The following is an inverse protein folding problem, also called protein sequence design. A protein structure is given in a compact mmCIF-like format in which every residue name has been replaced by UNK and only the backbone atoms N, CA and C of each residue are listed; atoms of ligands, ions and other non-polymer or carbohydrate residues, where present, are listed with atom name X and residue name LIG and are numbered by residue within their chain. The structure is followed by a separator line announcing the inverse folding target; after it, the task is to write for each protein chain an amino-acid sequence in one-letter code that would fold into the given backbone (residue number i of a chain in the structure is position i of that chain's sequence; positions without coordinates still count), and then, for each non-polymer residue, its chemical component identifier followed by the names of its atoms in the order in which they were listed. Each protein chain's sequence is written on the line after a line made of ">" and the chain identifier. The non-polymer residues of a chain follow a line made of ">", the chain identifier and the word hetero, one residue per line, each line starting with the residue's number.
data_IF_027686511212
#
_entry.id   IF_027686511212
#
_cell.length_a   1.000
_cell.length_b   1.000
_cell.length_c   1.000
_cell.angle_alpha   90.00
_cell.angle_beta   90.00
_cell.angle_gamma   90.00
#
_symmetry.space_group_name_H-M   'P 1'
#
loop_
_entity.id
_entity.type
_entity.pdbx_description
1 polymer ?
#
# COMPACT_ATOMS: atom_id res chain seq x y z
N UNK A 1 -29.47 17.58 1.65
CA UNK A 1 -28.86 16.25 0.93
C UNK A 1 -28.14 15.83 1.88
N UNK A 2 -28.11 15.09 2.97
CA UNK A 2 -27.50 14.34 4.14
C UNK A 2 -26.45 12.74 3.72
N UNK A 3 -25.51 13.49 3.12
CA UNK A 3 -24.79 12.17 2.83
C UNK A 3 -24.20 11.68 4.24
N UNK A 4 -24.59 10.14 4.84
CA UNK A 4 -24.57 9.04 5.44
C UNK A 4 -23.26 9.05 5.66
N UNK A 5 -22.60 8.87 6.75
CA UNK A 5 -21.28 8.51 6.31
C UNK A 5 -21.20 6.72 6.76
N UNK A 6 -22.16 5.63 7.09
CA UNK A 6 -22.32 4.72 6.57
C UNK A 6 -21.97 4.08 4.98
N UNK A 7 -22.67 5.17 4.21
CA UNK A 7 -22.72 4.64 2.25
C UNK A 7 -21.27 5.20 2.12
N UNK A 8 -20.69 6.11 2.63
CA UNK A 8 -19.31 6.28 2.17
C UNK A 8 -18.33 5.24 2.56
N UNK A 9 -18.13 5.01 3.56
CA UNK A 9 -17.61 3.64 4.55
C UNK A 9 -17.78 2.17 3.56
N UNK A 10 -19.42 2.03 3.27
CA UNK A 10 -19.30 0.94 2.68
C UNK A 10 -18.75 0.46 1.26
N UNK A 11 -19.07 1.97 0.86
CA UNK A 11 -18.28 2.36 -0.67
C UNK A 11 -16.72 2.12 -1.07
N UNK A 12 -16.12 2.90 -0.28
CA UNK A 12 -14.36 2.66 0.12
C UNK A 12 -14.44 0.82 0.66
N UNK A 13 -14.87 0.08 0.96
CA UNK A 13 -14.82 -1.08 1.67
C UNK A 13 -15.37 -1.80 0.25
N UNK A 14 -16.00 -1.68 -0.78
CA UNK A 14 -16.51 -2.32 -2.07
C UNK A 14 -15.40 -1.84 -2.92
N UNK A 15 -14.67 -1.09 -2.81
CA UNK A 15 -13.81 -0.37 -4.01
C UNK A 15 -12.58 -1.23 -3.78
N UNK A 16 -11.79 -1.04 -2.34
CA UNK A 16 -10.69 -1.71 -1.50
C UNK A 16 -11.02 -2.97 -1.85
N UNK A 17 -11.95 -4.11 -1.63
CA UNK A 17 -11.98 -5.39 -2.30
C UNK A 17 -11.89 -5.45 -3.45
N UNK A 18 -12.61 -4.90 -4.49
CA UNK A 18 -12.45 -4.91 -5.72
C UNK A 18 -11.43 -4.62 -6.53
N UNK A 19 -10.17 -3.77 -6.21
CA UNK A 19 -8.90 -3.33 -6.38
C UNK A 19 -7.37 -4.78 -5.59
N UNK A 20 -8.48 -4.95 -4.63
CA UNK A 20 -7.39 -6.18 -3.87
C UNK A 20 -7.78 -7.40 -4.96
N UNK A 21 -9.06 -7.59 -5.11
CA UNK A 21 -9.05 -8.84 -5.93
C UNK A 21 -8.61 -8.47 -7.30
N UNK A 22 -8.98 -7.86 -8.15
CA UNK A 22 -8.79 -7.09 -9.51
C UNK A 22 -6.65 -7.31 -9.74
N UNK A 23 -5.72 -6.99 -8.42
CA UNK A 23 -4.12 -6.60 -9.08
C UNK A 23 -3.69 -8.15 -8.21
N UNK A 24 -4.13 -8.89 -7.14
CA UNK A 24 -3.53 -9.64 -6.99
C UNK A 24 -4.42 -11.19 -7.44
N UNK A 25 -3.17 -12.07 -7.26
CA UNK A 25 -3.40 -13.80 -7.87
C UNK A 25 -3.95 -14.39 -7.01
N UNK A 26 -4.52 -14.98 -6.57
CA UNK A 26 -5.01 -16.52 -5.44
C UNK A 26 -4.08 -16.85 -4.90
N UNK A 27 -2.85 -16.45 -5.40
CA UNK A 27 -1.92 -16.98 -4.11
C UNK A 27 -0.91 -15.50 -3.65
N UNK A 28 -1.85 -14.69 -3.97
CA UNK A 28 -0.96 -13.25 -2.91
C UNK A 28 -0.15 -12.60 -3.72
N UNK A 29 0.30 -12.98 -5.37
CA UNK A 29 1.22 -12.45 -5.63
C UNK A 29 0.83 -10.87 -6.50
N UNK A 30 1.41 -9.81 -6.36
CA UNK A 30 0.67 -8.71 -7.15
C UNK A 30 1.25 -9.09 -8.46
N UNK A 31 -0.06 -8.77 -9.64
CA UNK A 31 0.36 -9.04 -11.10
C UNK A 31 1.11 -7.88 -11.73
N UNK A 32 0.47 -6.25 -11.33
CA UNK A 32 0.89 -4.99 -11.81
C UNK A 32 0.66 -3.93 -10.58
N UNK A 33 1.84 -2.75 -10.38
CA UNK A 33 1.25 -1.86 -9.56
C UNK A 33 0.24 -0.88 -10.44
N UNK A 34 -0.85 -0.46 -9.71
CA UNK A 34 -2.06 0.09 -10.61
C UNK A 34 -1.34 1.43 -11.18
N UNK A 35 -1.62 2.03 -12.38
CA UNK A 35 -1.27 3.93 -12.92
C UNK A 35 -1.74 4.66 -12.34
N UNK A 36 -3.87 4.38 -11.66
CA UNK A 36 -4.49 5.01 -11.08
C UNK A 36 -4.03 5.28 -9.66
N UNK A 37 -4.09 6.14 -9.67
CA UNK A 37 -3.22 6.86 -8.22
C UNK A 37 -4.03 6.32 -6.37
N UNK A 38 -4.98 6.63 -6.99
CA UNK A 38 -6.31 5.95 -5.75
C UNK A 38 -6.52 4.34 -5.19
N UNK A 39 -5.87 3.68 -6.59
CA UNK A 39 -6.16 1.86 -6.68
C UNK A 39 -4.63 1.99 -6.43
N UNK A 40 -3.26 2.70 -6.51
CA UNK A 40 -2.20 2.32 -6.14
C UNK A 40 -2.04 2.74 -5.20
N UNK A 41 -2.46 3.34 -4.11
CA UNK A 41 -2.33 4.00 -2.76
C UNK A 41 -3.31 2.37 -2.06
N UNK A 42 -4.38 1.87 -2.47
CA UNK A 42 -5.10 0.94 -2.01
C UNK A 42 -3.97 -0.18 -2.08
N UNK A 43 -3.22 -0.64 -3.25
CA UNK A 43 -2.48 -1.71 -3.45
C UNK A 43 -1.24 -1.32 -1.73
N UNK A 44 -0.51 -0.40 -1.76
CA UNK A 44 0.61 0.14 -1.32
C UNK A 44 0.25 -0.22 0.12
N UNK A 45 -0.91 0.24 0.69
CA UNK A 45 -1.53 0.26 1.75
C UNK A 45 -1.94 -0.70 2.19
N UNK A 46 -2.39 -2.00 1.29
CA UNK A 46 -2.36 -3.55 1.57
C UNK A 46 -0.94 -4.58 2.14
N UNK A 47 0.08 -3.59 1.03
CA UNK A 47 1.71 -4.34 1.50
C UNK A 47 2.03 -4.11 2.76
N UNK A 48 2.10 -2.76 2.64
CA UNK A 48 2.21 -1.81 4.30
C UNK A 48 2.04 -2.70 4.95
N UNK A 49 0.66 -3.25 5.04
CA UNK A 49 -0.13 -3.86 6.40
C UNK A 49 0.50 -4.94 6.66
N UNK A 50 1.72 -5.84 5.49
CA UNK A 50 1.85 -6.89 5.97
C UNK A 50 3.28 -6.45 6.48
N UNK A 51 3.84 -5.44 6.67
CA UNK A 51 5.48 -5.07 7.26
C UNK A 51 4.77 -5.10 9.40
N UNK A 52 5.85 -5.56 9.86
CA UNK A 52 6.41 -5.04 11.38
C UNK A 52 5.63 -3.65 11.63
N UNK A 53 4.85 -3.27 12.31
CA UNK A 53 5.35 -1.96 12.39
C UNK A 53 6.51 -1.32 13.77
N UNK A 54 7.16 -0.30 13.67
CA UNK A 54 8.44 -0.22 14.76
C UNK A 54 9.68 -0.51 14.31
N UNK A 55 8.94 -1.71 12.91
CA UNK A 55 10.14 -2.54 12.56
C UNK A 55 11.67 -1.67 11.78
N UNK A 56 12.39 -2.03 12.19
CA UNK A 56 14.03 -1.54 10.81
C UNK A 56 13.92 -2.45 9.84
N UNK A 57 13.68 -2.32 8.96
CA UNK A 57 14.50 -3.24 7.48
C UNK A 57 15.48 -2.44 7.31
N UNK A 58 16.05 -3.22 6.88
CA UNK A 58 17.60 -3.21 5.91
C UNK A 58 16.58 -2.89 4.32
N UNK A 59 17.57 -2.34 3.17
CA UNK A 59 17.11 -2.18 1.64
C UNK A 59 17.30 -4.03 1.43
N UNK A 60 18.13 -4.56 1.92
CA UNK A 60 18.15 -6.22 1.64
C UNK A 60 16.77 -6.86 1.95
N UNK A 61 16.05 -6.65 3.22
CA UNK A 61 14.84 -7.14 3.79
C UNK A 61 13.92 -6.59 3.10
N UNK A 62 13.57 -5.52 3.19
CA UNK A 62 12.53 -4.70 1.93
C UNK A 62 12.57 -5.14 0.60
N UNK A 63 13.76 -5.11 0.11
CA UNK A 63 13.17 -6.13 -1.15
C UNK A 63 13.09 -7.27 -1.15
N UNK A 64 13.54 -8.54 -0.52
CA UNK A 64 12.95 -9.70 -0.36
C UNK A 64 11.86 -9.41 0.13
N UNK A 65 11.23 -9.16 1.06
CA UNK A 65 9.78 -8.49 1.67
C UNK A 65 9.51 -8.44 0.45
N UNK A 66 9.36 -7.73 -0.42
CA UNK A 66 8.35 -7.18 -1.55
C UNK A 66 8.85 -7.98 -3.06
N UNK A 67 9.38 -8.57 -2.90
CA UNK A 67 9.95 -10.20 -4.09
C UNK A 67 9.29 -11.41 -4.12
N UNK A 68 8.52 -11.23 -2.89
CA UNK A 68 7.47 -12.51 -2.28
C UNK A 68 6.52 -11.78 -3.29
N UNK A 69 5.98 -10.62 -3.62
CA UNK A 69 4.62 -10.17 -4.18
C UNK A 69 4.83 -9.82 -5.54
N UNK A 70 6.35 -9.34 -5.88
CA UNK A 70 6.48 -8.66 -7.39
C UNK A 70 8.06 -8.47 -7.15
N UNK A 71 8.27 -8.70 -8.80
CA UNK A 71 9.66 -8.82 -9.03
C UNK A 71 10.29 -7.14 -9.69
N UNK A 72 9.36 -6.33 -9.67
CA UNK A 72 9.83 -4.91 -9.57
C UNK A 72 9.83 -4.41 -7.85
N UNK A 73 10.55 -4.70 -7.37
CA UNK A 73 10.93 -4.08 -6.20
C UNK A 73 10.85 -3.09 -5.37
N UNK A 74 12.38 -2.63 -6.62
CA UNK A 74 12.57 -1.21 -6.65
C UNK A 74 11.79 -0.20 -7.09
N UNK A 75 10.83 -0.51 -7.70
CA UNK A 75 9.37 0.46 -7.77
C UNK A 75 8.62 0.57 -7.30
N UNK A 76 8.06 -0.29 -6.37
CA UNK A 76 7.43 -0.53 -5.27
C UNK A 76 7.86 0.38 -3.86
N UNK A 77 9.19 -0.42 -4.01
CA UNK A 77 9.79 0.25 -2.28
C UNK A 77 10.04 2.01 -2.70
N UNK A 78 10.67 2.42 -3.79
CA UNK A 78 10.43 3.64 -4.00
C UNK A 78 8.84 4.41 -4.12
N UNK A 79 7.85 4.10 -4.11
CA UNK A 79 6.26 4.09 -4.18
C UNK A 79 6.00 4.30 -3.10
N UNK A 80 6.36 2.96 -1.57
CA UNK A 80 6.02 3.06 -0.37
C UNK A 80 6.36 4.38 0.21
N UNK A 81 7.70 4.55 0.07
CA UNK A 81 8.59 6.06 0.47
C UNK A 81 7.51 7.28 -0.17
N UNK A 82 7.56 7.46 -1.38
CA UNK A 82 6.87 8.43 -1.81
C UNK A 82 5.64 8.83 -1.64
N UNK A 83 4.69 7.82 -1.24
CA UNK A 83 3.23 7.92 -0.72
C UNK A 83 3.31 8.17 0.78
N UNK A 84 4.70 7.87 1.64
CA UNK A 84 4.46 7.76 3.26
C UNK A 84 4.00 6.84 3.66
N UNK A 85 4.29 5.70 2.76
CA UNK A 85 4.21 4.06 3.66
C UNK A 85 5.00 3.92 4.80
N UNK A 86 6.37 4.13 4.60
CA UNK A 86 7.46 4.16 4.89
C UNK A 86 8.31 5.21 4.87
N UNK A 87 8.92 5.42 5.71
CA UNK A 87 10.16 6.34 5.55
C UNK A 87 11.57 5.50 5.35
N UNK A 88 12.61 6.31 4.95
CA UNK A 88 13.52 5.75 4.73
C UNK A 88 15.03 6.39 5.31
N UNK A 89 15.67 6.06 6.16
CA UNK A 89 16.94 7.05 6.61
C UNK A 89 18.16 5.85 6.72
N UNK A 90 19.07 6.10 6.04
CA UNK A 90 20.71 5.44 5.59
C UNK A 90 20.42 4.10 5.25
N UNK A 91 19.47 3.97 4.11
CA UNK A 91 18.73 2.87 3.72
C UNK A 91 17.61 1.61 4.33
N UNK A 92 18.01 2.03 5.62
CA UNK A 92 16.90 1.56 6.56
C UNK A 92 15.59 2.32 6.50
N UNK A 93 14.68 1.17 6.33
CA UNK A 93 13.31 1.47 6.14
C UNK A 93 12.35 1.11 7.75
N UNK A 94 11.17 1.75 7.58
CA UNK A 94 9.87 1.48 8.87
C UNK A 94 9.60 1.95 8.48
N UNK A 95 8.06 1.55 8.76
CA UNK A 95 6.36 1.94 8.72
C UNK A 95 6.17 3.39 9.22
N UNK A 96 5.87 4.41 8.67
CA UNK A 96 5.46 5.35 8.92
C UNK A 96 4.02 5.03 9.94
N UNK A 97 3.79 5.96 10.63
CA UNK A 97 2.31 5.79 11.53
C UNK A 97 1.37 5.96 10.55
N UNK A 98 -0.01 5.06 10.58
CA UNK A 98 -1.07 5.48 9.67
C UNK A 98 -1.54 6.43 9.25
N UNK A 99 -1.34 7.12 10.45
CA UNK A 99 -2.23 9.15 9.88
C UNK A 99 -1.02 9.93 9.01
N UNK A 100 -0.16 9.06 9.28
CA UNK A 100 0.92 10.01 7.81
C UNK A 100 1.06 9.36 6.42
N UNK A 101 0.52 8.33 6.44
CA UNK A 101 0.15 7.90 5.08
C UNK A 101 -0.56 8.67 3.99
N UNK A 102 -0.71 7.98 2.69
CA UNK A 102 -1.59 8.76 1.68
C UNK A 102 -2.70 8.43 2.07
N UNK A 103 -3.74 8.94 2.33
CA UNK A 103 -4.59 8.98 2.50
C UNK A 103 -5.62 8.80 0.41
N UNK A 104 -6.04 7.29 0.80
CA UNK A 104 -6.83 7.36 -0.79
C UNK A 104 -8.47 7.45 -0.39
N UNK A 105 -9.15 7.68 0.59
CA UNK A 105 -10.13 7.44 1.52
C UNK A 105 -10.77 9.32 0.74
N UNK A 106 -9.63 10.03 1.01
CA UNK A 106 -9.85 11.63 0.57
C UNK A 106 -9.75 11.90 -0.71
N UNK A 107 -9.55 11.17 -1.65
CA UNK A 107 -9.02 11.21 -2.64
C UNK A 107 -10.86 11.41 -3.70
N UNK A 108 -10.81 12.75 -4.19
CA UNK A 108 -11.58 12.61 -5.06
C UNK A 108 -11.72 11.78 -6.57
#
# INVERSE_FOLDING_TARGET
>A
MSNHPANTQTKNEKLQKSVLRHFFTEQGRLKNLPAQLKKKLIVLEHLTNQLEPKKAYSEQEMNEFIKFYHEDYATIRRELFIHRFVNRNNEIYEVNAPGEWRDWVSLK
#
